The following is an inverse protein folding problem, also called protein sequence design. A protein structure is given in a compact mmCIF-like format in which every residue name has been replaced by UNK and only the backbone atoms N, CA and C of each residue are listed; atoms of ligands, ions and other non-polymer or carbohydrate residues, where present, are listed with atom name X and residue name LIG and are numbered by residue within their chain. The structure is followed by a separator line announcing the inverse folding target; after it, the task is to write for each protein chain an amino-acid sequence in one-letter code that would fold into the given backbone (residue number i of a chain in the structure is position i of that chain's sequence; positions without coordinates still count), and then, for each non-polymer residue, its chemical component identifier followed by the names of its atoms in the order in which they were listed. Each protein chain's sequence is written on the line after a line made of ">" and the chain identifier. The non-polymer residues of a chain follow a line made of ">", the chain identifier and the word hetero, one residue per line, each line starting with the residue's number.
data_IF_409491433569
#
_entry.id   IF_409491433569
#
_cell.length_a   1.000
_cell.length_b   1.000
_cell.length_c   1.000
_cell.angle_alpha   90.00
_cell.angle_beta   90.00
_cell.angle_gamma   90.00
#
_symmetry.space_group_name_H-M   'P 1'
#
loop_
_entity.id
_entity.type
_entity.pdbx_description
1 polymer ?
#
# COMPACT_ATOMS: atom_id res chain seq x y z
N UNK A 1 13.76 20.14 27.32
CA UNK A 1 14.18 19.07 27.50
C UNK A 1 15.29 19.21 27.26
N UNK A 2 16.72 18.51 28.48
CA UNK A 2 18.05 18.32 28.12
C UNK A 2 18.31 17.21 27.23
N UNK A 3 19.00 16.92 26.47
CA UNK A 3 19.16 16.13 25.13
C UNK A 3 20.24 14.90 25.78
N UNK A 4 20.05 13.80 25.56
CA UNK A 4 20.71 12.54 26.59
C UNK A 4 21.59 11.97 25.05
N UNK A 5 22.69 11.81 25.40
CA UNK A 5 24.02 11.52 24.34
C UNK A 5 24.66 10.37 24.64
N UNK A 6 24.23 8.94 23.83
CA UNK A 6 25.06 7.77 24.22
C UNK A 6 26.11 7.33 23.09
N UNK A 7 27.23 7.02 23.51
CA UNK A 7 27.75 6.81 22.42
C UNK A 7 28.37 5.24 21.91
N UNK A 8 29.51 4.95 20.80
CA UNK A 8 30.39 3.79 21.13
C UNK A 8 29.22 2.48 21.08
N UNK A 9 29.53 1.17 22.15
CA UNK A 9 29.03 0.10 22.29
C UNK A 9 27.79 0.38 22.80
N UNK A 10 27.98 0.84 23.75
CA UNK A 10 26.43 1.02 24.63
C UNK A 10 25.00 1.82 23.81
N UNK A 11 25.21 2.74 22.61
CA UNK A 11 24.07 3.51 21.68
C UNK A 11 23.90 2.39 20.83
N UNK A 12 24.92 1.57 20.37
CA UNK A 12 24.88 0.37 19.26
C UNK A 12 23.71 -0.67 19.93
N UNK A 13 24.29 -1.22 21.29
CA UNK A 13 23.73 -2.38 21.54
C UNK A 13 21.86 -1.45 22.36
N UNK A 14 21.52 -0.83 22.36
CA UNK A 14 20.62 -0.08 22.94
C UNK A 14 19.66 -0.41 21.38
N UNK A 15 20.15 0.53 20.29
CA UNK A 15 19.81 0.58 18.77
C UNK A 15 19.32 -0.94 18.37
N UNK A 16 20.79 -1.57 18.55
CA UNK A 16 20.45 -3.44 17.80
C UNK A 16 18.68 -3.92 19.00
N UNK A 17 18.81 -3.53 19.94
CA UNK A 17 17.63 -3.98 20.61
C UNK A 17 16.25 -3.65 20.35
N UNK A 18 16.23 -2.36 19.88
CA UNK A 18 15.27 -1.72 19.16
C UNK A 18 14.95 -2.53 17.83
N UNK A 19 15.99 -2.38 16.91
CA UNK A 19 15.85 -3.53 15.64
C UNK A 19 15.16 -4.21 15.97
N UNK A 20 15.99 -5.37 17.00
CA UNK A 20 15.81 -7.04 17.22
C UNK A 20 14.03 -6.69 17.54
N UNK A 21 13.57 -5.98 18.45
CA UNK A 21 12.12 -6.06 18.92
C UNK A 21 11.13 -5.92 17.94
N UNK A 22 11.36 -4.80 17.04
CA UNK A 22 10.39 -4.79 16.14
C UNK A 22 10.76 -5.82 14.99
N UNK A 23 11.70 -6.23 14.58
CA UNK A 23 11.74 -7.55 13.43
C UNK A 23 11.49 -8.76 14.27
N UNK A 24 11.24 -9.17 15.63
CA UNK A 24 10.99 -10.24 15.72
C UNK A 24 9.32 -10.05 16.23
N UNK A 25 9.01 -8.76 16.46
CA UNK A 25 7.51 -8.62 15.94
C UNK A 25 6.84 -8.77 14.68
N UNK A 26 7.22 -8.55 14.02
CA UNK A 26 6.67 -8.47 12.55
C UNK A 26 7.49 -9.74 12.11
N UNK A 27 8.43 -10.55 12.19
CA UNK A 27 9.05 -12.16 11.69
C UNK A 27 8.08 -13.32 11.43
N UNK A 28 7.11 -12.90 13.07
CA UNK A 28 5.95 -13.82 13.37
C UNK A 28 5.20 -13.85 12.30
N UNK A 29 4.98 -13.01 11.15
CA UNK A 29 4.01 -12.85 10.29
C UNK A 29 4.34 -13.81 8.72
N UNK A 30 5.79 -13.79 8.65
CA UNK A 30 6.13 -14.01 6.94
C UNK A 30 5.59 -15.76 6.73
N UNK A 31 5.37 -15.68 5.56
CA UNK A 31 5.17 -16.74 4.66
C UNK A 31 3.49 -17.26 5.28
N UNK A 32 3.97 -18.33 4.80
CA UNK A 32 1.92 -18.98 4.66
C UNK A 32 1.65 -20.09 6.26
N UNK A 33 2.90 -20.26 7.02
CA UNK A 33 2.57 -20.23 8.45
C UNK A 33 2.69 -19.46 9.45
N UNK A 34 2.63 -17.94 8.67
CA UNK A 34 2.94 -16.79 9.62
C UNK A 34 1.58 -16.89 10.51
N UNK A 35 1.67 -16.01 11.66
CA UNK A 35 0.89 -16.11 12.80
C UNK A 35 0.48 -14.83 13.33
N UNK A 36 -1.23 -14.60 13.74
CA UNK A 36 -1.75 -13.16 13.44
C UNK A 36 -1.20 -12.18 14.57
N UNK A 37 -0.68 -11.48 14.98
CA UNK A 37 -0.34 -10.35 15.47
C UNK A 37 -1.67 -9.93 15.86
N UNK A 38 -1.52 -9.58 17.38
CA UNK A 38 -2.85 -8.77 18.34
C UNK A 38 -2.43 -7.95 18.24
N UNK A 39 -3.51 -6.64 17.61
CA UNK A 39 -2.53 -5.35 18.10
C UNK A 39 -4.10 -4.46 19.24
N UNK A 40 -3.73 -3.73 19.80
CA UNK A 40 -4.61 -3.38 21.22
C UNK A 40 -5.23 -2.15 20.47
N UNK A 41 -6.39 -1.79 20.45
CA UNK A 41 -7.05 -0.51 20.02
C UNK A 41 -7.70 0.37 21.21
N UNK A 42 -7.29 1.56 21.44
CA UNK A 42 -8.00 2.86 22.60
C UNK A 42 -9.17 2.78 23.03
N UNK A 43 -10.25 2.20 21.54
CA UNK A 43 -11.56 1.63 21.42
C UNK A 43 -11.96 0.70 20.87
N UNK A 44 -12.60 0.17 20.89
CA UNK A 44 -13.43 -1.09 20.00
C UNK A 44 -12.81 -2.21 20.51
N UNK A 45 -12.77 -3.14 19.65
CA UNK A 45 -11.79 -4.25 19.40
C UNK A 45 -10.85 -4.39 18.69
N UNK A 46 -9.69 -5.07 19.48
CA UNK A 46 -8.09 -5.42 19.11
C UNK A 46 -8.03 -5.57 17.29
N UNK A 47 -7.03 -5.43 16.84
CA UNK A 47 -6.93 -5.51 15.50
C UNK A 47 -6.05 -6.77 15.16
N UNK A 48 -6.77 -7.85 14.94
CA UNK A 48 -5.89 -9.32 14.49
C UNK A 48 -5.46 -8.87 12.95
N UNK A 49 -3.87 -9.14 12.71
CA UNK A 49 -3.23 -8.81 11.54
C UNK A 49 -2.25 -9.50 11.41
N UNK A 50 -2.10 -9.88 9.70
CA UNK A 50 -0.92 -10.11 9.27
C UNK A 50 -0.17 -9.43 8.76
N UNK A 51 -0.20 -8.22 8.30
CA UNK A 51 0.54 -7.15 7.57
C UNK A 51 1.69 -7.13 8.24
N UNK A 52 2.86 -7.35 7.48
CA UNK A 52 4.15 -6.84 8.80
C UNK A 52 4.18 -5.06 8.64
N UNK A 53 3.73 -4.71 7.83
CA UNK A 53 3.36 -2.86 8.12
C UNK A 53 2.45 -2.15 9.40
N UNK A 54 1.40 -2.55 9.39
CA UNK A 54 0.52 -2.60 10.30
C UNK A 54 1.05 -2.83 11.55
N UNK A 55 1.70 -4.20 11.75
CA UNK A 55 2.64 -4.39 12.90
C UNK A 55 3.42 -3.79 13.36
N UNK A 56 4.58 -3.51 12.19
CA UNK A 56 5.60 -2.59 12.73
C UNK A 56 4.89 -0.96 13.03
N UNK A 57 4.14 -0.38 12.44
CA UNK A 57 3.55 1.27 12.58
C UNK A 57 3.63 1.04 14.02
N UNK A 58 2.68 0.23 14.90
CA UNK A 58 2.43 0.02 15.97
C UNK A 58 3.22 -0.13 16.96
N UNK A 59 4.57 -0.45 17.03
CA UNK A 59 5.61 -0.66 18.36
C UNK A 59 6.18 0.39 18.22
N UNK A 60 6.30 1.29 19.39
CA UNK A 60 7.18 2.25 19.75
C UNK A 60 7.15 1.91 21.28
N UNK A 61 8.56 1.98 21.69
CA UNK A 61 9.50 1.33 22.71
C UNK A 61 9.55 2.64 23.77
N UNK A 62 9.53 2.05 25.38
CA UNK A 62 9.50 3.32 26.36
C UNK A 62 10.85 3.67 26.31
N UNK A 63 12.19 2.73 25.95
CA UNK A 63 13.57 3.59 25.96
C UNK A 63 13.61 4.44 24.77
N UNK A 64 14.18 5.72 24.54
CA UNK A 64 14.65 6.33 23.29
C UNK A 64 15.26 5.67 22.56
N UNK A 65 16.53 5.21 23.14
CA UNK A 65 17.31 4.81 22.19
C UNK A 65 17.10 3.60 21.18
N UNK A 66 16.48 2.77 22.09
CA UNK A 66 15.91 1.31 21.67
C UNK A 66 14.49 1.68 20.48
N UNK A 67 13.60 3.13 21.07
CA UNK A 67 12.76 3.26 20.03
C UNK A 67 13.19 4.05 18.44
N UNK A 68 14.31 4.70 18.87
CA UNK A 68 14.86 5.38 17.47
C UNK A 68 15.85 4.22 16.70
N UNK A 69 16.21 2.79 17.27
CA UNK A 69 16.42 1.70 16.75
C UNK A 69 14.85 0.92 15.99
N UNK A 70 14.16 0.71 16.60
CA UNK A 70 12.87 0.28 16.35
C UNK A 70 12.35 1.29 14.94
N UNK A 71 12.39 2.37 14.95
CA UNK A 71 11.97 4.22 13.83
C UNK A 71 12.66 3.71 13.03
N UNK A 72 13.86 3.57 12.80
CA UNK A 72 14.83 3.42 11.63
C UNK A 72 14.33 1.96 10.59
N UNK A 73 14.00 0.52 11.40
CA UNK A 73 13.23 -0.30 10.83
C UNK A 73 12.24 0.09 10.10
N UNK A 74 11.03 0.72 10.91
CA UNK A 74 9.85 0.82 10.11
C UNK A 74 9.87 1.54 9.22
N UNK A 75 10.41 2.62 8.81
CA UNK A 75 11.73 3.50 8.01
C UNK A 75 11.19 2.63 6.71
N UNK A 76 12.26 1.41 6.52
CA UNK A 76 12.53 0.26 5.87
C UNK A 76 11.00 -0.05 5.39
N UNK A 77 10.35 -0.46 6.37
CA UNK A 77 9.46 -1.29 6.30
C UNK A 77 8.04 -0.35 5.24
N UNK A 78 7.79 0.71 5.80
CA UNK A 78 7.10 2.00 4.88
C UNK A 78 7.63 2.02 3.60
N UNK A 79 8.93 2.25 3.43
CA UNK A 79 9.30 2.76 1.62
C UNK A 79 9.36 1.43 1.15
N UNK A 80 9.10 0.41 1.68
CA UNK A 80 8.98 -0.93 0.74
C UNK A 80 7.57 -0.93 0.52
N UNK A 81 6.76 -0.60 1.38
CA UNK A 81 5.34 -0.65 1.28
C UNK A 81 4.93 0.42 0.17
N UNK A 82 5.31 1.74 -0.15
CA UNK A 82 5.23 2.49 -0.68
C UNK A 82 5.55 2.23 -2.03
N UNK A 83 6.36 1.67 -2.54
CA UNK A 83 7.48 1.73 -3.94
C UNK A 83 6.72 0.28 -4.36
N UNK A 84 6.58 -0.78 -3.56
CA UNK A 84 6.48 -2.35 -4.15
C UNK A 84 4.66 -3.05 -3.65
N UNK A 85 4.80 -2.29 -2.45
CA UNK A 85 3.12 -2.43 -2.15
C UNK A 85 2.75 -4.24 -1.12
N UNK A 86 4.06 -4.57 -1.28
CA UNK A 86 4.24 -5.82 -0.77
C UNK A 86 6.00 -5.58 -0.28
N UNK A 87 6.40 -6.95 0.90
CA UNK A 87 7.70 -7.17 1.11
C UNK A 87 8.01 -7.03 2.37
N UNK A 88 7.26 -6.15 2.98
CA UNK A 88 7.82 -5.30 4.26
C UNK A 88 8.07 -5.93 5.31
N UNK A 89 7.50 -7.06 5.34
CA UNK A 89 8.08 -8.39 6.62
C UNK A 89 9.61 -9.05 6.14
N UNK A 90 9.69 -9.15 4.76
CA UNK A 90 11.23 -9.64 4.13
C UNK A 90 11.89 -8.28 4.55
N UNK A 91 11.43 -7.23 3.92
CA UNK A 91 12.51 -6.32 4.26
C UNK A 91 13.23 -5.90 5.76
N UNK A 92 11.94 -6.30 6.49
CA UNK A 92 12.55 -5.70 7.78
C UNK A 92 13.65 -6.66 8.66
N UNK A 93 13.05 -8.42 8.10
CA UNK A 93 14.21 -9.06 8.18
C UNK A 93 15.15 -9.19 7.76
N UNK A 94 15.74 -8.77 7.08
CA UNK A 94 16.57 -8.32 5.94
C UNK A 94 17.92 -7.47 6.42
N UNK A 95 17.22 -6.44 6.94
CA UNK A 95 17.54 -5.32 7.63
C UNK A 95 17.84 -5.59 9.18
N UNK A 96 17.45 -6.13 9.73
CA UNK A 96 17.31 -6.51 10.83
C UNK A 96 18.81 -7.42 11.02
N UNK A 97 18.99 -8.73 9.82
CA UNK A 97 20.45 -9.37 9.86
C UNK A 97 21.75 -8.64 9.14
N UNK A 98 21.40 -7.96 8.56
CA UNK A 98 22.65 -7.50 8.27
C UNK A 98 22.78 -5.60 9.18
N UNK A 99 21.98 -5.72 9.94
CA UNK A 99 22.23 -4.51 11.13
C UNK A 99 22.75 -5.50 12.27
N UNK A 100 22.44 -6.66 12.67
CA UNK A 100 23.27 -7.31 13.23
C UNK A 100 24.63 -8.17 13.02
N UNK A 101 24.62 -8.46 11.85
CA UNK A 101 26.25 -8.72 11.55
C UNK A 101 27.24 -7.70 11.12
N UNK A 102 26.15 -6.54 10.75
CA UNK A 102 27.45 -5.66 10.22
C UNK A 102 27.98 -5.15 11.70
N UNK A 103 27.10 -4.46 12.84
CA UNK A 103 27.57 -4.28 14.49
C UNK A 103 28.07 -5.33 14.50
N UNK A 104 28.07 -6.56 14.61
CA UNK A 104 29.14 -7.72 15.26
C UNK A 104 30.93 -7.61 14.65
N UNK A 105 30.69 -7.27 13.19
CA UNK A 105 32.17 -6.80 12.53
C UNK A 105 32.59 -5.64 13.14
N UNK A 106 31.52 -4.69 13.51
CA UNK A 106 32.03 -2.94 13.66
C UNK A 106 32.68 -3.46 15.02
N UNK A 107 31.74 -4.09 16.09
CA UNK A 107 32.64 -4.65 17.47
C UNK A 107 34.01 -5.44 17.22
N UNK A 108 34.09 -5.98 16.26
CA UNK A 108 35.32 -6.68 16.21
C UNK A 108 36.75 -6.23 15.35
N UNK A 109 36.13 -4.41 15.33
CA UNK A 109 37.29 -3.64 14.84
C UNK A 109 37.28 -3.01 13.57
N UNK A 110 36.30 -3.65 12.33
CA UNK A 110 35.69 -3.36 11.26
C UNK A 110 35.73 -2.12 10.95
N UNK A 111 36.14 -1.24 10.00
CA UNK A 111 35.56 0.24 9.78
C UNK A 111 34.77 -0.02 9.54
N UNK A 112 33.47 0.68 9.65
CA UNK A 112 31.51 0.49 9.06
C UNK A 112 31.87 1.22 7.93
N UNK A 113 32.55 1.99 7.21
CA UNK A 113 32.61 2.91 5.68
C UNK A 113 32.94 1.68 4.91
N UNK A 114 33.96 0.67 5.08
CA UNK A 114 34.10 -0.50 4.01
C UNK A 114 32.94 -1.43 4.42
N UNK A 115 32.25 -1.69 5.42
CA UNK A 115 31.56 -2.93 5.39
C UNK A 115 30.53 -1.93 5.00
N UNK A 116 30.10 -0.85 5.15
CA UNK A 116 28.78 -0.25 4.26
C UNK A 116 28.93 -0.44 2.39
N UNK A 117 30.13 0.11 2.07
CA UNK A 117 30.54 -0.22 0.57
C UNK A 117 30.60 -1.87 -0.11
N UNK A 118 30.80 -2.59 1.02
CA UNK A 118 30.86 -4.22 0.85
C UNK A 118 29.50 -4.31 0.40
N UNK A 119 28.62 -4.30 1.69
CA UNK A 119 26.61 -4.35 1.22
C UNK A 119 26.42 -3.73 0.14
N UNK A 120 26.76 -2.48 -0.11
CA UNK A 120 26.08 -2.30 -1.03
C UNK A 120 26.87 -2.93 -2.35
N UNK A 121 27.90 -3.25 -2.31
CA UNK A 121 28.10 -3.56 -4.17
C UNK A 121 27.67 -5.03 -3.96
N UNK A 122 27.53 -5.89 -2.82
CA UNK A 122 26.66 -7.28 -2.75
C UNK A 122 25.04 -7.31 -3.18
N UNK A 123 24.40 -6.38 -2.99
CA UNK A 123 23.02 -5.57 -2.77
C UNK A 123 23.05 -5.49 -4.60
N UNK A 124 24.31 -4.45 -4.75
CA UNK A 124 24.09 -4.07 -6.76
C UNK A 124 24.11 -5.63 -7.48
N UNK A 125 25.13 -6.27 -7.18
CA UNK A 125 25.37 -7.79 -7.79
C UNK A 125 24.12 -8.74 -7.76
N UNK A 126 23.26 -8.57 -6.51
CA UNK A 126 22.30 -9.15 -6.30
C UNK A 126 21.25 -8.88 -7.17
N UNK A 127 20.94 -7.52 -7.18
CA UNK A 127 19.46 -6.99 -8.23
C UNK A 127 19.98 -7.63 -9.17
N UNK A 128 21.38 -7.07 -10.17
CA UNK A 128 21.78 -7.51 -11.31
C UNK A 128 21.46 -8.81 -11.44
N UNK A 129 21.59 -9.57 -10.70
CA UNK A 129 21.51 -11.36 -11.02
C UNK A 129 19.91 -11.72 -10.83
N UNK A 130 18.88 -11.00 -10.13
CA UNK A 130 17.55 -11.05 -9.84
C UNK A 130 16.69 -10.31 -11.39
N UNK A 131 17.28 -9.48 -11.86
CA UNK A 131 16.70 -8.77 -12.63
C UNK A 131 17.21 -9.87 -14.19
N UNK A 132 18.36 -10.11 -13.93
CA UNK A 132 18.60 -11.56 -15.22
C UNK A 132 17.59 -12.79 -15.41
N UNK A 133 17.54 -13.24 -13.79
CA UNK A 133 16.78 -14.03 -13.89
C UNK A 133 14.93 -14.04 -13.93
N UNK A 134 14.75 -13.34 -13.83
CA UNK A 134 13.44 -12.59 -13.80
C UNK A 134 12.48 -12.79 -15.00
N UNK A 135 11.62 -13.79 -14.79
CA UNK A 135 10.56 -14.12 -15.93
C UNK A 135 9.19 -13.03 -16.14
N UNK A 136 9.03 -12.57 -17.54
CA UNK A 136 7.89 -11.58 -17.37
C UNK A 136 6.78 -12.53 -17.19
N UNK A 137 5.74 -11.83 -16.43
CA UNK A 137 4.39 -12.20 -16.28
C UNK A 137 3.13 -11.81 -17.40
N UNK A 138 2.87 -12.90 -18.30
CA UNK A 138 2.25 -12.72 -19.73
C UNK A 138 1.05 -13.29 -19.70
N UNK A 139 1.21 -14.62 -18.68
CA UNK A 139 -0.94 -15.61 -18.55
C UNK A 139 -1.62 -15.34 -17.17
N UNK A 140 -2.78 -15.04 -17.83
CA UNK A 140 -4.15 -14.94 -16.57
C UNK A 140 -3.23 -15.98 -15.12
N UNK A 141 -2.77 -17.23 -15.75
CA UNK A 141 -2.54 -18.40 -14.25
C UNK A 141 -1.40 -17.48 -13.76
N UNK A 142 -0.56 -17.44 -14.40
CA UNK A 142 0.88 -16.46 -13.53
C UNK A 142 0.38 -15.32 -12.63
N UNK A 143 -0.68 -14.21 -13.03
CA UNK A 143 -1.37 -13.52 -12.37
C UNK A 143 -2.01 -14.03 -11.65
N UNK A 144 -2.73 -14.75 -11.74
CA UNK A 144 -3.81 -15.52 -10.74
C UNK A 144 -2.80 -16.26 -9.26
N UNK A 145 -1.90 -16.97 -9.59
CA UNK A 145 -0.57 -17.31 -8.96
C UNK A 145 0.14 -16.48 -7.85
N UNK A 146 0.31 -15.24 -8.80
CA UNK A 146 1.17 -13.60 -8.26
C UNK A 146 -0.29 -13.60 -6.56
N UNK A 147 -1.57 -13.48 -7.33
CA UNK A 147 -2.33 -12.81 -5.98
C UNK A 147 -2.75 -13.35 -5.32
N UNK A 148 -2.75 -15.02 -5.56
CA UNK A 148 -2.89 -16.02 -4.52
C UNK A 148 -2.10 -15.83 -3.42
N UNK A 149 -0.80 -15.96 -3.66
CA UNK A 149 0.66 -15.77 -2.86
C UNK A 149 0.78 -14.71 -2.12
N UNK A 150 0.32 -13.62 -2.87
CA UNK A 150 0.06 -11.96 -2.07
C UNK A 150 -0.91 -12.60 -0.64
N UNK A 151 -1.76 -12.81 -1.25
CA UNK A 151 -3.36 -13.10 -0.59
C UNK A 151 -3.27 -13.56 0.46
N UNK A 152 -2.28 -14.57 0.82
CA UNK A 152 -1.76 -15.66 1.82
C UNK A 152 -2.37 -17.10 1.41
N UNK A 153 -2.17 -17.00 0.05
CA UNK A 153 -2.40 -18.74 -0.20
C UNK A 153 -4.17 -19.00 -0.04
N UNK A 154 -4.67 -17.70 -0.57
CA UNK A 154 -6.53 -16.96 -0.57
C UNK A 154 -6.70 -17.86 -2.15
N UNK A 155 -7.01 -18.89 -2.92
CA UNK A 155 -7.54 -18.99 -4.16
C UNK A 155 -8.83 -18.12 -4.86
N UNK A 156 -9.38 -17.86 -3.98
CA UNK A 156 -10.86 -17.52 -4.05
C UNK A 156 -10.18 -15.70 -4.68
N UNK A 157 -9.33 -15.11 -3.80
CA UNK A 157 -8.88 -13.63 -3.75
C UNK A 157 -8.34 -13.58 -5.27
N UNK A 158 -6.95 -14.96 -5.78
CA UNK A 158 -6.69 -15.25 -6.75
C UNK A 158 -7.29 -14.94 -7.98
N UNK A 159 -8.75 -15.97 -7.54
CA UNK A 159 -9.31 -15.97 -9.13
C UNK A 159 -9.75 -14.77 -9.44
N UNK A 160 -10.58 -13.66 -8.58
CA UNK A 160 -10.83 -12.29 -9.14
C UNK A 160 -10.37 -11.25 -9.17
N UNK A 161 -9.18 -11.44 -8.62
CA UNK A 161 -8.02 -10.49 -9.20
C UNK A 161 -7.32 -10.50 -10.79
N UNK A 162 -7.62 -12.12 -11.11
CA UNK A 162 -6.98 -12.83 -11.96
C UNK A 162 -8.52 -12.33 -13.10
N UNK A 163 -9.73 -12.94 -12.73
CA UNK A 163 -10.98 -12.30 -13.71
C UNK A 163 -10.45 -11.06 -13.76
N UNK A 164 -10.60 -9.98 -12.96
CA UNK A 164 -10.58 -8.65 -12.71
C UNK A 164 -9.31 -8.17 -13.88
N UNK A 165 -8.58 -7.97 -13.81
CA UNK A 165 -7.21 -7.96 -14.92
C UNK A 165 -7.80 -8.50 -16.16
N UNK A 166 -8.07 -9.80 -16.17
CA UNK A 166 -8.62 -9.89 -17.63
C UNK A 166 -9.19 -9.38 -18.11
N UNK A 167 -9.89 -8.63 -17.30
CA UNK A 167 -11.09 -7.26 -18.24
C UNK A 167 -10.97 -6.49 -18.19
N UNK A 168 -10.43 -6.19 -17.38
CA UNK A 168 -9.90 -4.44 -17.14
C UNK A 168 -8.43 -4.40 -18.39
N UNK A 169 -7.77 -5.45 -18.46
CA UNK A 169 -6.36 -5.16 -18.89
C UNK A 169 -5.81 -4.76 -18.23
N UNK A 170 -4.41 -4.73 -18.86
CA UNK A 170 -3.23 -5.02 -17.26
C UNK A 170 -2.92 -2.90 -17.09
N UNK A 171 -3.31 -2.40 -17.75
CA UNK A 171 -3.06 -1.39 -17.54
C UNK A 171 -4.63 -0.22 -17.00
N UNK A 172 -5.67 -1.44 -16.80
CA UNK A 172 -6.86 -1.48 -16.13
C UNK A 172 -6.92 -0.67 -14.55
N UNK A 173 -8.11 -0.15 -14.19
CA UNK A 173 -8.01 0.19 -12.99
C UNK A 173 -9.08 -0.53 -12.09
N UNK A 174 -8.52 -1.08 -10.97
CA UNK A 174 -9.39 -1.92 -10.29
C UNK A 174 -9.32 -1.32 -8.66
N UNK A 175 -10.65 -1.01 -8.23
CA UNK A 175 -11.43 -0.48 -7.15
C UNK A 175 -11.46 -1.97 -5.89
N UNK A 176 -11.39 -1.92 -4.87
CA UNK A 176 -11.64 -2.47 -3.82
C UNK A 176 -12.90 -1.82 -2.59
N UNK A 177 -14.24 -2.01 -2.69
CA UNK A 177 -15.29 -1.46 -1.98
C UNK A 177 -15.58 -2.69 -0.56
N UNK A 178 -16.07 -1.74 0.64
CA UNK A 178 -16.61 -3.04 1.50
C UNK A 178 -17.83 -3.47 0.75
N UNK A 179 -18.15 -4.53 0.94
CA UNK A 179 -19.91 -5.22 0.53
C UNK A 179 -20.44 -4.99 1.92
N UNK A 180 -21.78 -4.83 1.31
CA UNK A 180 -22.76 -5.25 2.61
C UNK A 180 -23.19 -6.76 2.57
N UNK A 181 -22.65 -7.38 1.26
CA UNK A 181 -23.16 -9.01 1.85
C UNK A 181 -21.85 -9.91 1.79
N UNK A 182 -21.62 -11.02 2.74
CA UNK A 182 -20.97 -11.78 2.74
C UNK A 182 -19.69 -12.51 2.07
N UNK A 183 -20.28 -12.26 0.39
CA UNK A 183 -19.82 -12.82 -0.86
C UNK A 183 -18.96 -11.29 -1.41
N UNK A 184 -18.26 -11.69 -1.88
CA UNK A 184 -17.23 -10.86 -2.65
C UNK A 184 -17.28 -11.02 -4.05
N UNK A 185 -17.97 -10.18 -4.91
CA UNK A 185 -18.45 -9.88 -6.07
C UNK A 185 -17.13 -9.04 -6.89
N UNK A 186 -17.23 -9.33 -8.15
CA UNK A 186 -16.86 -8.27 -9.13
C UNK A 186 -17.78 -8.10 -10.39
N UNK A 187 -17.20 -6.46 -10.16
CA UNK A 187 -18.49 -5.62 -10.82
C UNK A 187 -17.56 -4.94 -11.89
N UNK A 188 -17.50 -4.65 -13.04
CA UNK A 188 -16.95 -4.29 -14.38
C UNK A 188 -17.57 -3.47 -14.35
N UNK A 189 -17.29 -1.95 -14.13
CA UNK A 189 -17.80 -0.72 -15.21
C UNK A 189 -17.12 -0.31 -16.10
N UNK A 190 -18.24 -0.45 -16.99
CA UNK A 190 -17.63 0.35 -18.31
C UNK A 190 -17.60 1.51 -18.68
N UNK A 191 -16.39 2.40 -18.22
CA UNK A 191 -16.42 3.62 -18.38
C UNK A 191 -15.12 4.13 -17.41
N UNK A 192 -15.44 5.49 -16.80
CA UNK A 192 -14.84 6.13 -16.47
C UNK A 192 -15.78 6.69 -14.68
N UNK A 193 -14.80 6.03 -13.76
CA UNK A 193 -15.96 6.34 -12.31
C UNK A 193 -14.96 6.96 -11.48
N UNK A 194 -15.56 8.25 -10.90
CA UNK A 194 -14.51 8.99 -9.93
C UNK A 194 -15.30 9.13 -8.73
N UNK A 195 -14.83 9.79 -7.40
CA UNK A 195 -15.60 9.52 -6.27
C UNK A 195 -15.68 10.96 -6.29
N UNK A 196 -16.89 11.50 -7.03
CA UNK A 196 -17.90 12.49 -6.86
C UNK A 196 -19.18 12.40 -7.13
N UNK A 197 -20.42 12.58 -6.56
CA UNK A 197 -21.73 12.64 -6.65
C UNK A 197 -22.30 14.35 -6.81
N UNK A 198 -23.39 14.45 -7.20
CA UNK A 198 -24.33 15.53 -7.71
C UNK A 198 -24.22 16.19 -6.64
N UNK A 199 -23.62 17.80 -7.09
CA UNK A 199 -23.78 18.67 -5.90
C UNK A 199 -25.07 19.22 -5.39
N UNK A 200 -26.16 18.78 -6.01
CA UNK A 200 -27.61 18.94 -5.54
C UNK A 200 -28.72 17.40 -5.58
N UNK A 201 -29.45 17.41 -4.25
CA UNK A 201 -30.64 15.75 -4.80
C UNK A 201 -31.20 16.42 -5.88
N UNK A 202 -31.55 17.52 -6.05
CA UNK A 202 -32.66 17.80 -7.21
C UNK A 202 -32.43 17.35 -8.63
N UNK A 203 -31.33 16.96 -8.99
CA UNK A 203 -30.70 16.31 -9.63
C UNK A 203 -30.60 15.19 -10.07
N UNK A 204 -31.41 13.98 -9.19
CA UNK A 204 -31.98 12.54 -9.10
C UNK A 204 -32.77 12.58 -9.89
N UNK A 205 -32.56 11.81 -11.18
CA UNK A 205 -33.87 11.31 -12.00
C UNK A 205 -34.64 10.26 -11.67
N UNK A 206 -33.58 8.99 -11.11
CA UNK A 206 -34.24 7.97 -10.04
C UNK A 206 -34.47 7.95 -8.67
N UNK A 207 -35.55 7.89 -7.81
CA UNK A 207 -36.23 8.60 -6.53
C UNK A 207 -35.54 6.91 -5.90
N UNK A 208 -36.46 5.90 -6.36
CA UNK A 208 -35.72 4.66 -6.01
C UNK A 208 -34.49 4.09 -5.44
N UNK A 209 -33.35 4.66 -6.62
CA UNK A 209 -32.17 4.18 -6.33
C UNK A 209 -31.12 5.14 -5.91
N UNK A 210 -31.81 6.65 -5.76
CA UNK A 210 -31.24 7.78 -5.31
C UNK A 210 -30.18 8.01 -6.78
N UNK A 211 -30.26 8.42 -8.10
CA UNK A 211 -29.01 8.26 -8.90
C UNK A 211 -29.41 9.11 -9.85
N UNK A 212 -28.62 9.42 -11.02
CA UNK A 212 -29.00 10.72 -11.95
C UNK A 212 -28.34 9.74 -13.20
N UNK A 213 -29.56 9.74 -13.86
CA UNK A 213 -29.27 8.83 -15.18
C UNK A 213 -29.40 9.45 -16.07
N UNK A 214 -28.76 9.90 -16.88
CA UNK A 214 -27.92 10.74 -18.26
C UNK A 214 -27.74 9.86 -19.57
N UNK A 215 -29.28 9.69 -20.52
CA UNK A 215 -28.63 8.75 -21.52
C UNK A 215 -28.60 9.54 -22.91
N UNK A 216 -27.39 8.97 -23.63
CA UNK A 216 -26.34 10.39 -24.74
C UNK A 216 -26.30 11.50 -24.54
N UNK A 217 -25.45 11.53 -23.42
CA UNK A 217 -25.66 13.18 -22.49
C UNK A 217 -24.21 14.14 -22.93
N UNK A 218 -23.95 15.21 -23.33
CA UNK A 218 -22.94 16.12 -23.07
C UNK A 218 -22.37 15.60 -22.15
N UNK A 219 -20.87 16.11 -22.08
CA UNK A 219 -19.85 16.25 -20.86
C UNK A 219 -19.02 17.81 -21.17
N UNK A 220 -19.13 18.46 -20.22
CA UNK A 220 -18.85 19.70 -20.11
C UNK A 220 -17.53 19.75 -19.15
N UNK A 221 -16.11 19.56 -19.55
CA UNK A 221 -15.17 19.29 -18.63
C UNK A 221 -14.37 21.13 -18.40
N UNK A 222 -14.36 21.36 -17.81
CA UNK A 222 -14.07 22.81 -16.98
C UNK A 222 -13.09 22.74 -15.78
N UNK A 223 -12.28 23.43 -16.12
CA UNK A 223 -11.24 23.58 -15.06
C UNK A 223 -11.44 24.59 -13.83
N UNK A 224 -12.51 25.57 -13.65
CA UNK A 224 -12.74 26.76 -12.93
C UNK A 224 -13.59 26.35 -12.88
N UNK A 225 -14.24 26.90 -11.57
CA UNK A 225 -14.94 27.08 -10.60
C UNK A 225 -16.02 27.85 -11.55
N UNK A 226 -16.95 27.74 -11.70
CA UNK A 226 -18.46 28.24 -12.21
C UNK A 226 -19.06 29.00 -11.05
N UNK A 227 -19.47 30.27 -11.14
CA UNK A 227 -19.92 30.94 -10.39
C UNK A 227 -20.68 32.07 -11.08
N UNK A 228 -20.82 32.15 -12.19
CA UNK A 228 -21.59 33.53 -13.20
C UNK A 228 -22.64 32.42 -13.72
N UNK A 229 -24.05 32.79 -13.69
CA UNK A 229 -25.02 31.70 -14.78
C UNK A 229 -24.27 32.57 -16.41
N UNK A 230 -24.28 33.52 -16.33
CA UNK A 230 -23.77 34.27 -17.86
C UNK A 230 -22.50 33.51 -18.62
N UNK A 231 -21.75 32.76 -18.06
CA UNK A 231 -20.55 31.72 -18.94
C UNK A 231 -21.25 30.19 -19.16
N UNK A 232 -22.19 30.23 -18.79
CA UNK A 232 -23.08 28.83 -18.87
C UNK A 232 -24.09 29.02 -20.30
N UNK A 233 -24.69 30.37 -20.03
CA UNK A 233 -25.33 30.15 -21.17
C UNK A 233 -25.33 29.80 -22.52
N UNK A 234 -23.86 30.30 -23.24
CA UNK A 234 -24.03 29.87 -24.98
C UNK A 234 -23.91 28.91 -24.66
N UNK A 235 -23.40 28.18 -23.83
CA UNK A 235 -23.22 26.15 -24.08
C UNK A 235 -24.88 25.50 -23.97
N UNK A 236 -25.68 25.83 -22.81
CA UNK A 236 -26.56 25.73 -22.28
C UNK A 236 -28.12 25.83 -23.90
N UNK A 237 -27.78 26.65 -24.48
CA UNK A 237 -28.58 27.09 -25.40
C UNK A 237 -28.53 25.87 -26.71
N UNK A 238 -26.88 25.49 -26.72
CA UNK A 238 -26.63 25.03 -27.55
C UNK A 238 -26.90 23.72 -27.54
N UNK A 239 -27.17 23.09 -26.02
CA UNK A 239 -27.35 21.48 -25.86
C UNK A 239 -28.67 21.06 -25.61
N UNK A 240 -29.31 22.90 -25.44
CA UNK A 240 -30.72 22.31 -25.48
C UNK A 240 -31.78 22.60 -26.54
N UNK A 241 -30.81 22.98 -28.06
CA UNK A 241 -31.30 22.87 -29.15
C UNK A 241 -31.39 21.16 -29.70
N UNK A 242 -30.25 20.52 -29.06
CA UNK A 242 -30.04 19.66 -29.52
C UNK A 242 -30.95 18.04 -28.30
N UNK A 243 -31.65 18.87 -27.61
CA UNK A 243 -32.28 17.70 -26.81
C UNK A 243 -31.84 17.01 -25.87
N UNK A 244 -30.59 16.92 -25.98
CA UNK A 244 -29.75 16.19 -25.09
C UNK A 244 -29.85 16.54 -23.68
N UNK A 245 -29.30 15.55 -22.92
CA UNK A 245 -29.07 16.23 -21.13
C UNK A 245 -27.18 16.68 -21.15
N UNK A 246 -26.75 17.05 -20.38
CA UNK A 246 -25.90 17.95 -20.04
C UNK A 246 -25.06 17.40 -18.75
N UNK A 247 -23.65 16.89 -18.46
CA UNK A 247 -22.77 16.84 -17.31
C UNK A 247 -21.88 17.74 -17.40
N UNK A 248 -22.47 18.82 -15.88
CA UNK A 248 -21.01 19.13 -16.35
C UNK A 248 -20.05 19.09 -14.52
#
# INVERSE_FOLDING_TARGET
>A
MAKQILFDEAARKKALKGVTSLADAVSVTLGPKGRNVLIDKKFGSPTVTKDGVTVAKEIELQDPYENMGAQMVREVASKTSDAAGDGTTTATVLAAAIYREGLKNVAAGANPVYLKRGVDKAVEAGVKKLLRDSKKVSDREEVRQVATVSANWDDEIGEIIADAMDKVGKDGTITVEEAKSIETTLDVVEGMQFDKGYLSPYFCTNNDTMEVVLEDCYILINEKKITALNDLLPVLQLVSKQGKPLLI
#
